data_IF_237056487080
#
_entry.id   IF_237056487080
#
_cell.length_a   1.000
_cell.length_b   1.000
_cell.length_c   1.000
_cell.angle_alpha   90.00
_cell.angle_beta   90.00
_cell.angle_gamma   90.00
#
_symmetry.space_group_name_H-M   'P 1'
#
loop_
_entity.id
_entity.type
_entity.pdbx_description
1 polymer ?
#
# COMPACT_ATOMS: atom_id res chain seq x y z
N UNK A 1 -21.29 15.93 24.17
CA UNK A 1 -21.45 15.07 22.67
C UNK A 1 -22.67 14.79 21.75
N UNK A 2 -23.09 15.48 21.00
CA UNK A 2 -24.63 15.59 20.45
C UNK A 2 -25.04 14.11 20.21
N UNK A 3 -26.44 13.98 20.09
CA UNK A 3 -26.58 12.34 19.43
C UNK A 3 -26.36 12.02 17.98
N UNK A 4 -25.47 12.57 17.29
CA UNK A 4 -24.98 12.66 15.81
C UNK A 4 -23.81 11.91 16.21
N UNK A 5 -23.18 12.18 17.11
CA UNK A 5 -21.58 11.52 17.67
C UNK A 5 -21.74 10.12 18.03
N UNK A 6 -22.79 10.01 18.80
CA UNK A 6 -22.79 8.30 19.55
C UNK A 6 -23.32 7.59 18.02
N UNK A 7 -24.12 7.37 17.09
CA UNK A 7 -24.62 6.90 15.96
C UNK A 7 -23.34 6.65 14.70
N UNK A 8 -22.32 7.66 14.76
CA UNK A 8 -21.38 7.65 14.13
C UNK A 8 -20.27 6.80 14.50
N UNK A 9 -19.90 6.66 15.66
CA UNK A 9 -18.95 6.12 16.31
C UNK A 9 -18.18 4.51 15.89
N UNK A 10 -19.69 3.38 16.07
CA UNK A 10 -19.89 2.29 15.44
C UNK A 10 -19.30 1.82 13.73
N UNK A 11 -19.64 2.59 13.19
CA UNK A 11 -19.34 2.77 12.15
C UNK A 11 -18.15 3.42 11.30
N UNK A 12 -17.21 4.18 11.95
CA UNK A 12 -16.17 4.70 12.10
C UNK A 12 -15.27 3.31 12.80
N UNK A 13 -15.44 2.69 13.65
CA UNK A 13 -15.03 1.68 14.03
C UNK A 13 -14.51 0.23 13.11
N UNK A 14 -15.99 0.55 12.72
CA UNK A 14 -15.85 -1.06 11.23
C UNK A 14 -15.01 -0.65 10.13
N UNK A 15 -14.50 0.86 10.30
CA UNK A 15 -14.07 1.26 8.45
C UNK A 15 -13.03 1.36 9.11
N UNK A 16 -12.33 1.62 10.25
CA UNK A 16 -10.81 1.85 10.70
C UNK A 16 -10.62 0.01 10.84
N UNK A 17 -10.85 -0.79 11.09
CA UNK A 17 -10.67 -2.32 10.97
C UNK A 17 -10.52 -2.75 9.72
N UNK A 18 -12.06 -2.61 9.25
CA UNK A 18 -12.09 -3.42 7.70
C UNK A 18 -11.19 -2.56 6.69
N UNK A 19 -10.79 -1.49 6.68
CA UNK A 19 -10.07 -1.00 5.63
C UNK A 19 -8.69 -1.16 5.44
N UNK A 20 -8.00 -1.17 6.78
CA UNK A 20 -6.86 -1.63 6.93
C UNK A 20 -6.27 -3.10 6.89
N UNK A 21 -7.32 -3.68 7.45
CA UNK A 21 -7.69 -5.01 7.23
C UNK A 21 -7.55 -5.94 5.48
N UNK A 22 -8.48 -5.25 4.94
CA UNK A 22 -8.26 -5.37 3.26
C UNK A 22 -7.18 -4.92 2.73
N UNK A 23 -6.73 -4.10 3.12
CA UNK A 23 -5.04 -3.59 2.64
C UNK A 23 -3.84 -4.87 2.65
N UNK A 24 -4.45 -5.38 3.88
CA UNK A 24 -3.03 -5.70 4.51
C UNK A 24 -3.09 -7.30 3.82
N UNK A 25 -4.81 -7.64 3.57
CA UNK A 25 -4.89 -9.48 2.73
C UNK A 25 -4.75 -9.06 1.27
N UNK A 26 -4.86 -7.77 0.33
CA UNK A 26 -4.45 -7.70 -0.73
C UNK A 26 -3.10 -7.39 -0.91
N UNK A 27 -2.36 -6.85 -0.17
CA UNK A 27 -0.79 -6.85 0.01
C UNK A 27 0.23 -7.87 0.21
N UNK A 28 -0.60 -8.59 1.32
CA UNK A 28 -0.11 -9.99 1.59
C UNK A 28 -0.19 -10.95 0.05
N UNK A 29 -1.25 -11.04 -0.37
CA UNK A 29 -2.20 -11.72 -1.37
C UNK A 29 -1.22 -11.44 -2.52
N UNK A 30 -0.50 -10.18 -3.04
CA UNK A 30 0.46 -9.87 -3.72
C UNK A 30 2.00 -10.89 -3.87
N UNK A 31 2.62 -10.52 -2.39
CA UNK A 31 3.45 -10.50 -1.88
C UNK A 31 4.03 -12.08 -1.71
N UNK A 32 3.04 -12.97 -1.94
CA UNK A 32 2.78 -14.15 -0.81
C UNK A 32 2.01 -15.58 -2.50
N UNK A 33 1.45 -14.85 -3.03
CA UNK A 33 -0.16 -15.46 -3.88
C UNK A 33 0.20 -15.37 -5.31
N UNK A 34 0.64 -14.27 -5.75
CA UNK A 34 0.33 -13.78 -7.30
C UNK A 34 2.18 -14.21 -7.33
N UNK A 35 3.32 -12.97 -7.05
CA UNK A 35 4.33 -12.85 -7.38
C UNK A 35 5.06 -13.95 -7.85
N UNK A 36 5.07 -15.07 -6.55
CA UNK A 36 6.06 -16.06 -6.67
C UNK A 36 5.57 -17.09 -8.07
N UNK A 37 4.70 -17.62 -8.27
CA UNK A 37 4.29 -18.31 -9.19
C UNK A 37 4.40 -17.21 -10.91
N UNK A 38 4.05 -16.34 -10.93
CA UNK A 38 4.23 -15.72 -12.22
C UNK A 38 5.63 -15.01 -12.15
N UNK A 39 6.67 -15.30 -11.28
CA UNK A 39 8.56 -15.12 -11.35
C UNK A 39 8.89 -16.73 -11.76
N UNK A 40 8.07 -17.66 -11.30
CA UNK A 40 8.58 -19.19 -11.63
C UNK A 40 8.29 -19.20 -12.84
N UNK A 41 7.13 -19.07 -13.72
CA UNK A 41 6.97 -19.59 -14.80
C UNK A 41 6.65 -18.80 -15.99
N UNK A 42 6.34 -17.43 -15.86
CA UNK A 42 6.06 -16.59 -16.88
C UNK A 42 7.35 -16.35 -17.87
N UNK A 43 7.72 -16.13 -18.92
CA UNK A 43 8.54 -15.18 -19.64
C UNK A 43 8.76 -14.08 -19.70
N UNK A 44 9.99 -13.25 -19.79
CA UNK A 44 10.41 -11.72 -19.37
C UNK A 44 8.85 -11.00 -20.17
N UNK A 45 8.84 -10.89 -20.84
CA UNK A 45 7.81 -10.05 -21.68
C UNK A 45 6.45 -10.41 -21.07
N UNK A 46 5.85 -11.40 -20.94
CA UNK A 46 4.62 -11.44 -20.01
C UNK A 46 4.56 -11.31 -18.45
N UNK A 47 5.50 -11.49 -17.96
CA UNK A 47 5.79 -11.47 -16.50
C UNK A 47 6.02 -9.65 -16.50
N UNK A 48 6.53 -8.97 -17.41
CA UNK A 48 6.77 -7.12 -17.45
C UNK A 48 5.40 -6.97 -17.36
N UNK A 49 4.49 -7.81 -18.45
CA UNK A 49 2.89 -7.20 -18.80
C UNK A 49 2.29 -7.56 -17.28
N UNK A 50 2.17 -8.30 -16.90
CA UNK A 50 1.46 -9.01 -15.24
C UNK A 50 1.71 -8.37 -14.44
N UNK A 51 3.14 -7.83 -14.33
CA UNK A 51 3.42 -7.09 -12.59
C UNK A 51 3.25 -5.38 -13.24
N UNK A 52 3.02 -5.28 -14.56
CA UNK A 52 2.62 -3.63 -14.79
C UNK A 52 0.89 -3.74 -14.42
N UNK A 53 0.39 -4.59 -15.32
CA UNK A 53 -0.96 -4.45 -14.79
C UNK A 53 -1.60 -4.85 -13.15
N UNK A 54 -0.60 -5.57 -12.88
CA UNK A 54 -1.41 -5.42 -10.81
C UNK A 54 -0.29 -3.95 -10.41
N UNK A 55 0.89 -3.41 -10.50
CA UNK A 55 1.05 -2.40 -10.44
C UNK A 55 0.23 -1.10 -10.85
N UNK A 56 -0.20 -0.99 -11.91
CA UNK A 56 -1.25 -0.21 -12.31
C UNK A 56 -2.69 0.10 -11.83
N UNK A 57 -3.29 -1.21 -11.90
CA UNK A 57 -4.44 -1.24 -10.47
C UNK A 57 -4.71 -0.82 -9.49
N UNK A 58 -3.46 -1.58 -8.81
CA UNK A 58 -2.98 -1.17 -7.41
C UNK A 58 -3.82 -0.10 -6.78
N UNK A 59 -3.32 1.07 -7.25
CA UNK A 59 -3.98 2.39 -6.50
C UNK A 59 -5.31 2.56 -6.99
N UNK A 60 -6.26 2.01 -7.47
CA UNK A 60 -7.62 1.83 -7.76
C UNK A 60 -8.47 1.89 -6.35
N UNK A 61 -7.39 0.35 -5.58
CA UNK A 61 -8.50 0.86 -4.39
C UNK A 61 -7.08 0.74 -3.33
N UNK A 62 -5.76 1.02 -3.08
CA UNK A 62 -4.83 1.28 -2.44
C UNK A 62 -5.17 2.65 -1.75
N UNK A 63 -5.14 3.56 -2.10
CA UNK A 63 -5.47 4.74 -1.48
C UNK A 63 -6.79 5.06 -0.98
N UNK A 64 -8.27 4.44 -1.56
CA UNK A 64 -9.32 5.09 -0.85
C UNK A 64 -9.16 3.92 0.52
N UNK A 65 -8.26 2.54 0.52
CA UNK A 65 -8.55 2.02 2.12
C UNK A 65 -7.57 2.43 2.83
N UNK A 66 -6.39 3.20 2.32
CA UNK A 66 -5.37 3.56 3.17
C UNK A 66 -5.99 4.89 4.02
N UNK A 67 -6.62 5.94 3.11
CA UNK A 67 -7.11 7.09 3.73
C UNK A 67 -8.76 6.73 4.69
N UNK A 68 -9.15 6.19 4.15
CA UNK A 68 -10.29 5.63 4.68
C UNK A 68 -9.34 5.25 6.22
N UNK A 69 -9.12 4.09 6.51
CA UNK A 69 -8.28 3.35 7.51
C UNK A 69 -7.65 4.84 8.59
N UNK A 70 -6.71 5.75 7.75
CA UNK A 70 -5.98 6.49 8.59
C UNK A 70 -7.16 7.56 8.96
N UNK A 71 -8.16 7.69 8.26
CA UNK A 71 -8.96 9.27 8.76
C UNK A 71 -9.40 8.79 9.83
N UNK A 72 -10.07 7.54 9.77
CA UNK A 72 -11.11 6.67 10.92
C UNK A 72 -10.86 6.10 11.85
N UNK A 73 -9.63 6.15 12.20
CA UNK A 73 -8.42 6.03 13.22
C UNK A 73 -7.74 7.69 14.02
N UNK A 74 -7.78 8.16 13.01
CA UNK A 74 -7.41 9.93 13.18
C UNK A 74 -8.77 10.57 14.27
N UNK A 75 -9.76 10.44 13.23
CA UNK A 75 -11.41 10.79 13.93
C UNK A 75 -11.58 9.83 15.20
N UNK A 76 -11.35 8.44 15.18
CA UNK A 76 -11.83 7.84 16.71
C UNK A 76 -10.49 8.55 17.78
N UNK A 77 -9.70 8.63 17.75
CA UNK A 77 -8.43 9.29 18.22
C UNK A 77 -8.87 10.71 19.27
N UNK A 78 -9.63 11.42 18.17
CA UNK A 78 -9.67 12.39 18.64
C UNK A 78 -11.37 12.51 19.21
N UNK A 79 -12.31 11.99 18.92
CA UNK A 79 -13.52 11.68 19.70
C UNK A 79 -13.48 10.73 20.82
N UNK A 80 -12.32 10.58 21.36
CA UNK A 80 -12.13 9.11 22.31
C UNK A 80 -11.26 10.08 23.31
N UNK A 81 -10.81 10.83 22.98
CA UNK A 81 -9.52 12.02 24.19
C UNK A 81 -10.10 11.97 25.60
N UNK A 82 -11.18 12.21 25.34
CA UNK A 82 -11.72 12.88 26.68
C UNK A 82 -12.26 11.36 27.94
N UNK A 83 -11.93 10.39 27.37
CA UNK A 83 -12.33 9.20 27.99
C UNK A 83 -11.35 8.33 28.52
N UNK A 84 -11.09 7.67 29.89
CA UNK A 84 -10.28 7.45 30.65
C UNK A 84 -9.57 6.59 30.50
N UNK A 85 -9.79 5.65 28.88
CA UNK A 85 -9.17 4.80 28.43
C UNK A 85 -7.91 5.09 27.54
N UNK A 86 -6.90 4.24 27.27
CA UNK A 86 -6.12 4.73 26.71
C UNK A 86 -6.48 4.55 24.93
N UNK A 87 -7.48 4.11 24.80
CA UNK A 87 -8.29 3.87 23.37
C UNK A 87 -7.61 5.27 22.66
N UNK A 88 -7.50 6.33 22.89
CA UNK A 88 -7.39 7.66 22.19
C UNK A 88 -5.94 7.16 21.76
N UNK A 89 -5.22 7.02 22.21
CA UNK A 89 -3.47 6.90 22.07
C UNK A 89 -3.57 5.81 20.82
N UNK A 90 -3.80 4.38 20.81
CA UNK A 90 -4.02 3.42 20.34
C UNK A 90 -4.71 3.79 18.92
N UNK A 91 -5.97 4.33 18.81
CA UNK A 91 -6.47 5.00 17.49
C UNK A 91 -5.33 5.78 16.69
N UNK A 92 -4.79 6.74 17.35
CA UNK A 92 -3.68 7.34 17.12
C UNK A 92 -2.54 6.88 16.49
N UNK A 93 -2.01 6.19 16.88
CA UNK A 93 -0.80 5.06 16.91
C UNK A 93 -1.25 4.35 15.46
N UNK A 94 -2.71 3.32 15.28
CA UNK A 94 -3.10 2.65 14.27
C UNK A 94 -3.07 3.67 12.94
N UNK A 95 -3.80 5.18 12.92
CA UNK A 95 -3.60 5.48 11.78
C UNK A 95 -2.62 6.10 11.54
N UNK A 96 -1.49 6.44 12.36
CA UNK A 96 -0.56 6.80 12.13
C UNK A 96 0.22 5.93 11.22
N UNK A 97 0.40 4.52 11.79
CA UNK A 97 1.26 3.63 11.42
C UNK A 97 0.49 3.21 9.15
N UNK A 98 -0.73 3.56 9.52
CA UNK A 98 -1.61 3.25 8.08
C UNK A 98 -1.46 4.48 7.09
N UNK A 99 -0.63 5.94 8.15
CA UNK A 99 -0.72 6.82 7.27
C UNK A 99 0.80 6.70 6.79
N UNK A 100 1.91 5.67 7.19
CA UNK A 100 3.37 5.75 6.79
C UNK A 100 3.10 5.21 5.30
N UNK A 101 2.30 4.41 5.12
CA UNK A 101 2.32 3.92 3.82
C UNK A 101 2.28 4.55 2.46
N UNK A 102 1.63 5.97 2.72
CA UNK A 102 2.04 7.38 1.78
C UNK A 102 3.51 7.49 1.82
N UNK A 103 4.43 8.02 2.33
CA UNK A 103 5.78 8.22 2.53
C UNK A 103 6.50 7.40 2.07
N UNK A 104 5.95 5.83 2.54
CA UNK A 104 7.12 4.83 1.85
C UNK A 104 6.55 4.67 0.91
N UNK A 105 5.32 4.98 -0.30
CA UNK A 105 5.27 4.82 -1.52
C UNK A 105 6.01 5.49 -2.32
N UNK A 106 5.65 6.90 -1.77
CA UNK A 106 5.91 7.86 -2.79
C UNK A 106 7.12 8.13 -2.41
N UNK A 107 8.15 8.08 -1.67
CA UNK A 107 9.65 8.76 -1.64
C UNK A 107 10.13 7.59 -1.61
N UNK A 108 10.05 6.20 -1.24
CA UNK A 108 10.90 4.77 -1.39
C UNK A 108 10.41 4.07 -2.54
N UNK A 109 9.69 3.23 -2.75
CA UNK A 109 9.08 2.66 -3.66
C UNK A 109 8.90 3.01 -4.84
N UNK A 110 8.68 4.03 -5.05
CA UNK A 110 7.92 4.90 -6.16
C UNK A 110 9.09 5.36 -7.43
N UNK A 111 10.26 5.93 -6.79
CA UNK A 111 11.17 6.44 -7.29
C UNK A 111 12.40 5.36 -7.21
N UNK A 112 12.10 4.18 -6.73
CA UNK A 112 13.34 3.02 -7.04
C UNK A 112 12.75 2.01 -7.38
N UNK A 113 12.13 0.91 -6.70
CA UNK A 113 11.57 -0.83 -7.34
C UNK A 113 10.23 -0.47 -8.07
N UNK A 114 9.10 0.67 -8.25
CA UNK A 114 8.24 0.43 -9.11
C UNK A 114 8.92 1.65 -10.06
N UNK A 115 9.39 2.36 -10.08
CA UNK A 115 9.71 3.03 -11.26
C UNK A 115 11.00 2.42 -12.45
N UNK A 116 11.92 1.56 -11.42
CA UNK A 116 12.58 0.71 -11.85
C UNK A 116 11.90 -0.03 -13.01
N UNK A 117 10.63 -1.28 -12.29
CA UNK A 117 10.02 -1.85 -12.93
C UNK A 117 8.98 -1.04 -14.26
N UNK A 118 8.95 -0.42 -13.65
CA UNK A 118 8.12 0.81 -15.45
C UNK A 118 9.53 0.72 -16.30
N UNK A 119 10.44 0.80 -16.09
CA UNK A 119 11.42 1.56 -16.55
C UNK A 119 11.80 0.23 -17.56
N UNK A 120 12.25 -1.00 -16.42
CA UNK A 120 12.12 -2.61 -17.34
C UNK A 120 10.83 -2.74 -18.18
N UNK A 121 9.80 -2.78 -17.85
CA UNK A 121 8.49 -2.61 -18.67
C UNK A 121 8.90 -2.35 -19.56
N UNK A 122 9.16 -1.29 -19.86
CA UNK A 122 8.93 -0.48 -21.22
C UNK A 122 9.92 -0.66 -21.97
N UNK A 123 10.92 -1.71 -21.84
CA UNK A 123 12.06 -1.73 -22.21
C UNK A 123 11.83 -2.92 -22.62
N UNK A 124 10.58 -3.87 -22.39
CA UNK A 124 10.56 -5.67 -22.56
C UNK A 124 9.13 -5.36 -23.19
N UNK A 125 8.69 -4.29 -23.50
CA UNK A 125 7.26 -4.07 -23.90
C UNK A 125 7.18 -3.35 -25.45
N UNK A 126 8.32 -2.65 -25.81
CA UNK A 126 8.67 -1.54 -26.82
C UNK A 126 7.63 -2.12 -27.90
N UNK A 127 6.55 -0.74 -27.73
CA UNK A 127 5.58 -0.77 -29.22
C UNK A 127 4.12 -0.74 -28.40
N UNK A 128 4.26 -1.88 -27.01
CA UNK A 128 3.00 -2.35 -26.56
C UNK A 128 2.81 -0.89 -25.31
N UNK A 129 3.56 -0.53 -24.68
CA UNK A 129 3.66 0.17 -23.41
C UNK A 129 5.27 1.59 -23.68
N UNK A 130 4.50 2.57 -23.48
CA UNK A 130 5.48 3.55 -23.38
C UNK A 130 4.79 4.58 -22.15
N UNK A 131 6.12 5.56 -21.29
CA UNK A 131 6.26 6.06 -20.39
C UNK A 131 5.90 7.25 -21.49
N UNK A 132 5.23 8.45 -20.28
CA UNK A 132 4.50 9.78 -21.02
C UNK A 132 5.66 10.50 -20.20
N UNK A 133 6.95 10.37 -20.37
CA UNK A 133 7.68 11.61 -19.72
C UNK A 133 7.97 11.19 -18.25
N UNK A 134 8.46 11.84 -17.46
CA UNK A 134 8.85 12.14 -16.31
C UNK A 134 7.58 13.12 -15.56
N UNK A 135 7.42 12.28 -14.08
CA UNK A 135 6.32 12.75 -13.84
C UNK A 135 5.90 12.17 -12.51
N UNK A 136 4.60 12.56 -12.08
CA UNK A 136 3.67 11.28 -10.69
C UNK A 136 2.81 10.43 -11.72
N UNK A 137 2.61 9.31 -11.41
CA UNK A 137 1.34 8.13 -12.03
C UNK A 137 2.17 6.94 -12.12
N UNK A 138 1.38 6.32 -12.87
CA UNK A 138 1.63 5.30 -13.03
C UNK A 138 1.75 4.73 -14.50
N UNK A 139 1.91 5.81 -15.42
CA UNK A 139 2.44 5.93 -16.73
C UNK A 139 3.50 6.96 -17.58
N UNK A 140 4.05 7.56 -16.18
CA UNK A 140 5.19 8.45 -16.04
C UNK A 140 6.37 7.97 -15.13
N UNK A 141 7.56 8.11 -16.08
CA UNK A 141 8.86 8.07 -15.55
C UNK A 141 9.13 8.53 -13.96
N UNK A 142 9.18 7.54 -13.29
CA UNK A 142 8.87 8.15 -11.42
C UNK A 142 10.52 8.05 -11.40
N UNK A 143 11.27 7.16 -11.61
CA UNK A 143 12.62 6.24 -11.47
C UNK A 143 13.33 6.98 -11.17
N UNK A 144 14.52 6.97 -9.82
CA UNK A 144 15.59 7.73 -9.86
C UNK A 144 17.29 7.08 -11.09
N UNK A 145 17.74 7.79 -11.55
CA UNK A 145 18.69 7.58 -12.53
C UNK A 145 19.43 6.10 -11.64
N UNK A 146 20.04 5.85 -10.51
CA UNK A 146 20.83 4.80 -10.12
C UNK A 146 19.64 3.49 -10.11
N UNK A 147 18.62 3.86 -10.38
CA UNK A 147 17.38 2.57 -10.00
C UNK A 147 17.04 2.04 -11.64
N UNK A 148 17.42 2.99 -12.61
CA UNK A 148 17.02 2.92 -13.86
C UNK A 148 18.47 1.92 -14.55
N UNK A 149 19.68 2.46 -14.03
CA UNK A 149 20.87 1.70 -14.37
C UNK A 149 20.95 0.25 -14.08
N UNK A 150 20.72 0.09 -12.29
CA UNK A 150 20.22 -0.94 -11.76
C UNK A 150 19.27 -2.29 -12.45
N UNK A 151 17.77 -1.24 -13.36
CA UNK A 151 16.87 -1.96 -14.18
C UNK A 151 17.46 -2.65 -15.39
N UNK A 152 18.52 -1.89 -15.45
CA UNK A 152 19.25 -2.44 -17.41
C UNK A 152 20.03 -3.32 -16.87
N UNK A 153 20.77 -4.10 -15.44
CA UNK A 153 21.68 -5.04 -15.45
C UNK A 153 20.64 -6.05 -15.06
N UNK A 154 19.05 -5.59 -14.94
CA UNK A 154 19.28 -7.55 -14.29
C UNK A 154 17.83 -7.52 -15.17
N UNK A 155 17.35 -8.89 -14.35
CA UNK A 155 15.68 -9.19 -15.42
C UNK A 155 14.55 -8.51 -14.73
N UNK A 156 13.51 -8.81 -15.31
CA UNK A 156 12.11 -8.58 -14.41
C UNK A 156 11.65 -9.34 -13.60
N UNK A 157 12.64 -10.27 -13.41
CA UNK A 157 11.98 -11.45 -12.44
C UNK A 157 12.43 -11.26 -11.20
N UNK A 158 14.02 -10.12 -11.11
CA UNK A 158 14.47 -9.76 -9.99
C UNK A 158 13.44 -8.36 -9.67
N UNK A 159 13.54 -7.61 -10.00
CA UNK A 159 12.54 -6.57 -10.17
C UNK A 159 11.40 -6.85 -9.21
N UNK A 160 10.47 -7.62 -9.61
CA UNK A 160 9.04 -8.39 -9.56
C UNK A 160 9.13 -9.21 -8.16
N UNK A 161 10.13 -9.70 -8.05
CA UNK A 161 10.83 -10.40 -6.67
C UNK A 161 10.92 -9.27 -5.76
N UNK A 162 11.97 -8.08 -5.73
CA UNK A 162 12.60 -7.15 -5.12
C UNK A 162 10.88 -6.48 -4.43
N UNK A 163 10.45 -6.30 -5.48
CA UNK A 163 8.85 -5.39 -5.18
C UNK A 163 7.71 -6.20 -4.29
N UNK A 164 7.94 -7.54 -4.33
CA UNK A 164 6.89 -8.14 -3.64
C UNK A 164 7.47 -8.38 -2.42
N UNK A 165 9.31 -8.18 -2.00
CA UNK A 165 9.48 -8.02 -0.94
C UNK A 165 9.36 -7.01 -0.30
N UNK A 166 9.69 -5.66 -1.12
CA UNK A 166 9.30 -4.64 -0.24
C UNK A 166 7.96 -4.20 0.00
N UNK A 167 7.03 -5.03 -0.80
CA UNK A 167 5.61 -4.31 -1.02
C UNK A 167 5.33 -5.39 1.15
N UNK A 168 6.12 -6.24 0.93
CA UNK A 168 5.92 -7.43 2.20
C UNK A 168 5.57 -6.34 3.69
N UNK A 169 6.64 -5.32 3.45
CA UNK A 169 6.43 -4.01 4.71
C UNK A 169 5.32 -3.67 4.85
N UNK A 170 4.38 -3.36 3.93
CA UNK A 170 3.39 -2.37 3.47
C UNK A 170 2.30 -3.31 4.57
N UNK A 171 2.24 -5.03 4.22
CA UNK A 171 1.07 -5.76 4.67
C UNK A 171 1.05 -5.75 6.25
N UNK A 172 2.52 -5.89 6.76
CA UNK A 172 3.53 -5.83 8.14
C UNK A 172 2.59 -4.40 8.91
N UNK A 173 3.07 -3.52 8.67
CA UNK A 173 2.68 -2.23 9.31
C UNK A 173 1.33 -2.44 9.53
N UNK A 174 0.21 -2.27 8.37
CA UNK A 174 -1.11 -2.40 8.27
C UNK A 174 -1.60 -3.40 8.77
N UNK A 175 -1.11 -4.98 9.15
CA UNK A 175 -1.67 -5.65 9.49
C UNK A 175 -1.12 -5.37 11.40
N UNK A 176 -0.56 -4.65 11.70
CA UNK A 176 -0.52 -4.20 13.24
C UNK A 176 -1.14 -3.24 13.31
N UNK A 177 -1.23 -2.28 12.66
CA UNK A 177 -2.37 -0.91 12.58
C UNK A 177 -3.80 -1.54 12.88
N UNK A 178 -4.29 -2.62 11.73
CA UNK A 178 -5.74 -3.24 12.53
C UNK A 178 -5.48 -3.80 14.00
N UNK A 179 -4.77 -4.71 14.40
CA UNK A 179 -4.59 -5.12 15.90
C UNK A 179 -4.85 -4.14 16.51
N UNK A 180 -3.70 -2.84 16.37
CA UNK A 180 -4.27 -1.81 17.41
C UNK A 180 -5.67 -1.15 17.33
N UNK A 181 -6.16 -0.93 16.27
CA UNK A 181 -7.19 -0.45 15.94
C UNK A 181 -8.45 -1.44 16.65
N UNK A 182 -7.86 -2.84 16.84
CA UNK A 182 -9.07 -4.10 16.93
C UNK A 182 -8.21 -3.53 18.77
N UNK A 183 -7.39 -3.52 19.56
CA UNK A 183 -7.57 -3.21 20.96
C UNK A 183 -8.09 -2.22 20.94
N UNK A 184 -8.10 -0.97 20.53
CA UNK A 184 -8.50 0.37 20.96
C UNK A 184 -10.19 0.32 20.79
N UNK A 185 -11.02 -0.52 20.05
CA UNK A 185 -12.06 -0.81 20.20
C UNK A 185 -12.84 -1.61 21.39
N UNK A 186 -11.56 -2.71 21.76
CA UNK A 186 -12.49 -3.70 22.73
C UNK A 186 -11.87 -2.79 24.15
N UNK A 187 -11.07 -1.69 23.85
CA UNK A 187 -11.00 -1.23 25.40
C UNK A 187 -11.71 -0.40 25.82
N UNK A 188 -12.43 0.23 24.67
CA UNK A 188 -13.91 1.12 24.93
C UNK A 188 -15.19 0.60 24.91
N UNK A 189 -15.47 -1.02 24.86
CA UNK A 189 -16.26 -1.57 25.21
C UNK A 189 -16.53 -2.14 26.74
#
# INVERSE_FOLDING_TARGET
MSEHSQSFIPTLRAIALVAPSLYTGLTFTYSHVVIPPMTTHAPPKLLAKQWLQAYQFAPAFVAPLILLGTSSNALLSYLTNEQPTHSSALYAIAGVLNASIIPYTALYMEPGVNGAGKWKAQELLRGDFELQGAGQGTDRDTARISWKSWAETVDMRAIAELWAKTNAWRYMITGVATLISAAATITMA
#
